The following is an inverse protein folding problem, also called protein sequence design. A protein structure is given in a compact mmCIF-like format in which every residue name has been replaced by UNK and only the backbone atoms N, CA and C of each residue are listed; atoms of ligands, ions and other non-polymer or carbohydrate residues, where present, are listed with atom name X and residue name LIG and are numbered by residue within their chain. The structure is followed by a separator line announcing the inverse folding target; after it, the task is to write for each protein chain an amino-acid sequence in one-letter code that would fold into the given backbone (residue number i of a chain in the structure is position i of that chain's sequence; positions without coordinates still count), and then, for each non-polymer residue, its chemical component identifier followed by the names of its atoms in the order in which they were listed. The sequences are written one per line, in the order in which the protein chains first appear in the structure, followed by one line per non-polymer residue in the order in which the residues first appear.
data_IF_092055173730
#
_entry.id   IF_092055173730
#
_cell.length_a   1.000
_cell.length_b   1.000
_cell.length_c   1.000
_cell.angle_alpha   90.00
_cell.angle_beta   90.00
_cell.angle_gamma   90.00
#
_symmetry.space_group_name_H-M   'P 1'
#
loop_
_entity.id
_entity.type
_entity.pdbx_description
1 polymer ?
#
# COMPACT_ATOMS: atom_id res chain seq x y z
N UNK A 1 -6.00 -0.32 20.38
CA UNK A 1 -4.97 -0.96 19.95
C UNK A 1 -4.19 -0.67 19.03
N UNK A 2 -3.04 -1.21 18.26
CA UNK A 2 -2.57 -1.00 17.03
C UNK A 2 -2.72 -2.43 16.21
N UNK A 3 -3.30 -2.62 15.47
CA UNK A 3 -3.59 -3.96 14.65
C UNK A 3 -2.71 -4.84 14.71
N UNK A 4 -1.37 -4.05 14.78
CA UNK A 4 -0.27 -5.38 14.23
C UNK A 4 -0.05 -5.77 15.91
N UNK A 5 -0.36 -5.57 17.13
CA UNK A 5 -0.33 -5.90 18.38
C UNK A 5 -1.37 -7.40 18.79
N UNK A 6 -2.16 -7.56 17.11
CA UNK A 6 -3.61 -7.97 17.88
C UNK A 6 -3.40 -9.71 17.95
N UNK A 7 -2.01 -9.85 17.16
CA UNK A 7 -1.94 -11.38 16.96
C UNK A 7 -0.94 -11.42 18.52
N UNK A 8 -0.75 -10.65 19.23
CA UNK A 8 0.11 -11.05 20.67
C UNK A 8 -0.91 -11.08 21.41
N UNK A 9 -1.78 -10.08 21.35
CA UNK A 9 -2.67 -10.22 22.29
C UNK A 9 -3.29 -11.59 22.08
N UNK A 10 -4.36 -12.33 21.39
CA UNK A 10 -4.80 -13.02 21.33
C UNK A 10 -3.35 -14.45 21.61
N UNK A 11 -2.08 -14.19 21.43
CA UNK A 11 -1.45 -15.76 22.43
C UNK A 11 -1.55 -15.47 23.58
N UNK A 12 -1.43 -14.16 24.09
CA UNK A 12 -1.68 -13.66 25.54
C UNK A 12 -2.64 -14.35 26.44
N UNK A 13 -3.43 -13.66 25.58
CA UNK A 13 -5.29 -14.37 25.79
C UNK A 13 -5.44 -15.98 25.87
N UNK A 14 -4.98 -16.30 25.12
CA UNK A 14 -4.76 -17.64 25.03
C UNK A 14 -4.07 -18.47 26.17
N UNK A 15 -3.00 -18.51 26.21
CA UNK A 15 -1.86 -18.81 26.93
C UNK A 15 -2.49 -18.76 28.65
N UNK A 16 -3.31 -18.04 28.41
CA UNK A 16 -4.05 -17.36 29.92
C UNK A 16 -5.39 -17.80 30.28
N UNK A 17 -5.91 -19.16 29.19
CA UNK A 17 -7.04 -19.23 29.31
C UNK A 17 -8.68 -17.85 29.43
N UNK A 18 -8.05 -16.53 28.61
CA UNK A 18 -8.66 -15.53 28.72
C UNK A 18 -9.64 -15.64 27.33
N UNK A 19 -10.91 -15.10 27.01
CA UNK A 19 -11.28 -15.31 26.07
C UNK A 19 -11.57 -13.29 25.35
N UNK A 20 -11.19 -13.31 23.94
CA UNK A 20 -10.69 -12.28 23.82
C UNK A 20 -12.41 -12.06 22.47
N UNK A 21 -13.46 -11.08 22.73
CA UNK A 21 -14.57 -10.01 22.27
C UNK A 21 -13.91 -9.70 21.54
N UNK A 22 -14.43 -9.46 19.82
CA UNK A 22 -13.75 -8.47 19.05
C UNK A 22 -14.89 -7.90 18.31
N UNK A 23 -15.16 -6.50 18.02
CA UNK A 23 -15.89 -5.93 17.28
C UNK A 23 -15.66 -5.49 15.74
N UNK A 24 -16.31 -5.73 15.15
CA UNK A 24 -15.85 -5.49 13.53
C UNK A 24 -15.76 -4.08 13.71
N UNK A 25 -15.08 -3.37 13.47
CA UNK A 25 -14.70 -1.76 12.96
C UNK A 25 -14.65 -1.42 11.27
N UNK A 26 -14.61 -0.01 11.24
CA UNK A 26 -14.63 0.46 9.68
C UNK A 26 -13.10 -0.27 9.03
N UNK A 27 -12.55 -0.22 9.57
CA UNK A 27 -11.02 -0.66 9.47
C UNK A 27 -11.47 -2.76 10.00
N UNK A 28 -12.49 -3.23 10.05
CA UNK A 28 -12.51 -4.63 9.67
C UNK A 28 -11.68 -5.30 10.91
N UNK A 29 -11.45 -6.45 11.32
CA UNK A 29 -11.22 -7.08 11.76
C UNK A 29 -9.85 -7.58 11.27
N UNK A 30 -8.86 -7.38 12.57
CA UNK A 30 -7.15 -7.38 12.42
C UNK A 30 -6.89 -8.50 11.66
N UNK A 31 -7.30 -10.03 11.30
CA UNK A 31 -7.12 -11.22 11.24
C UNK A 31 -8.75 -11.70 10.43
N UNK A 32 -9.38 -10.64 9.57
CA UNK A 32 -10.29 -11.36 8.73
C UNK A 32 -9.84 -10.87 7.65
N UNK A 33 -9.34 -12.20 7.23
CA UNK A 33 -9.04 -12.60 5.44
C UNK A 33 -9.79 -12.22 4.20
N UNK A 34 -10.40 -11.09 3.84
CA UNK A 34 -11.13 -11.40 2.75
C UNK A 34 -10.73 -12.20 1.84
N UNK A 35 -12.05 -13.29 1.56
CA UNK A 35 -11.62 -14.12 0.30
C UNK A 35 -11.32 -12.90 -1.20
N UNK A 36 -10.83 -13.35 -1.83
CA UNK A 36 -10.30 -12.46 -2.96
C UNK A 36 -10.96 -13.96 -3.79
N UNK A 37 -11.83 -13.13 -4.98
CA UNK A 37 -11.99 -14.27 -5.59
C UNK A 37 -11.51 -14.37 -7.35
N UNK A 38 -10.68 -15.09 -7.40
CA UNK A 38 -9.30 -15.98 -8.35
C UNK A 38 -9.85 -15.42 -9.27
N UNK A 39 -11.18 -15.69 -10.42
CA UNK A 39 -11.83 -15.65 -11.11
C UNK A 39 -12.20 -14.11 -11.33
N UNK A 40 -12.62 -13.29 -10.53
CA UNK A 40 -12.40 -12.05 -10.34
C UNK A 40 -11.48 -11.40 -10.84
N UNK A 41 -10.28 -11.59 -10.00
CA UNK A 41 -9.05 -11.11 -10.12
C UNK A 41 -8.05 -11.58 -11.74
N UNK A 42 -8.38 -12.84 -11.69
CA UNK A 42 -8.05 -13.08 -13.06
C UNK A 42 -8.45 -11.99 -14.68
N UNK A 43 -9.70 -12.16 -14.14
CA UNK A 43 -10.59 -11.18 -15.44
C UNK A 43 -10.18 -9.59 -15.50
N UNK A 44 -9.51 -8.88 -14.07
CA UNK A 44 -9.26 -7.76 -13.87
C UNK A 44 -7.65 -7.58 -14.23
N UNK A 45 -7.09 -8.72 -14.53
CA UNK A 45 -5.81 -8.60 -14.81
C UNK A 45 -5.65 -8.49 -16.72
N UNK A 46 -6.41 -9.67 -17.24
CA UNK A 46 -6.41 -9.63 -18.30
C UNK A 46 -7.77 -8.13 -19.09
N UNK A 47 -8.51 -7.53 -18.18
CA UNK A 47 -8.95 -6.18 -18.71
C UNK A 47 -7.81 -4.76 -18.14
N UNK A 48 -7.13 -5.12 -17.87
CA UNK A 48 -5.83 -3.77 -17.64
C UNK A 48 -4.75 -3.48 -18.70
N UNK A 49 -5.09 -4.87 -19.12
CA UNK A 49 -3.82 -4.69 -20.90
C UNK A 49 -2.53 -4.50 -20.31
N UNK A 50 -1.90 -5.46 -19.35
CA UNK A 50 -0.61 -5.60 -18.57
C UNK A 50 0.09 -6.49 -20.50
N UNK A 51 1.79 -5.92 -20.08
CA UNK A 51 2.61 -5.89 -21.51
C UNK A 51 2.97 -7.44 -20.95
N UNK A 52 2.81 -8.18 -19.61
CA UNK A 52 3.02 -9.19 -18.80
C UNK A 52 2.07 -10.02 -17.97
N UNK A 53 1.80 -11.36 -18.15
CA UNK A 53 1.34 -11.61 -16.61
C UNK A 53 1.92 -11.92 -15.74
N UNK A 54 2.06 -11.84 -14.48
CA UNK A 54 2.77 -11.63 -13.02
C UNK A 54 2.84 -13.38 -12.88
N UNK A 55 4.34 -13.01 -12.38
CA UNK A 55 4.61 -14.74 -11.86
C UNK A 55 4.14 -15.24 -11.11
N UNK A 56 3.70 -16.47 -10.72
CA UNK A 56 3.01 -17.53 -9.67
C UNK A 56 3.55 -16.76 -8.59
N UNK A 57 4.69 -15.96 -7.80
CA UNK A 57 4.80 -15.33 -6.70
C UNK A 57 4.36 -14.07 -6.64
N UNK A 58 4.56 -13.39 -7.53
CA UNK A 58 3.76 -11.93 -7.64
C UNK A 58 2.13 -11.88 -7.71
N UNK A 59 1.53 -12.99 -8.37
CA UNK A 59 0.27 -13.10 -8.20
C UNK A 59 -0.49 -13.73 -6.83
N UNK A 60 0.71 -14.59 -6.06
CA UNK A 60 0.40 -15.01 -4.50
C UNK A 60 0.51 -13.88 -3.80
N UNK A 61 1.46 -12.94 -4.19
CA UNK A 61 1.79 -12.02 -2.88
C UNK A 61 0.93 -10.75 -2.99
N UNK A 62 0.09 -10.67 -4.85
CA UNK A 62 -0.84 -9.42 -4.77
C UNK A 62 -2.22 -10.18 -3.67
N UNK A 63 -2.94 -10.93 -4.11
CA UNK A 63 -3.68 -12.12 -3.66
C UNK A 63 -3.50 -12.07 -1.97
N UNK A 64 -2.36 -12.48 -1.84
CA UNK A 64 -2.16 -12.37 -0.07
C UNK A 64 -2.85 -11.05 0.57
N UNK A 65 -1.76 -9.70 -0.10
CA UNK A 65 -1.94 -8.65 0.13
C UNK A 65 -3.55 -8.03 0.57
N UNK A 66 -4.52 -7.98 -0.80
CA UNK A 66 -5.63 -7.77 -0.65
C UNK A 66 -6.59 -8.69 0.05
N UNK A 67 -6.45 -10.02 0.47
CA UNK A 67 -7.00 -10.66 1.54
C UNK A 67 -6.56 -9.74 3.01
N UNK A 68 -5.42 -9.00 3.21
CA UNK A 68 -5.18 -8.22 4.43
C UNK A 68 -5.44 -6.58 3.78
N UNK A 69 -5.95 -6.12 4.63
CA UNK A 69 -5.91 -4.56 4.47
C UNK A 69 -4.73 -3.76 4.89
N UNK A 70 -3.85 -4.33 5.49
CA UNK A 70 -2.37 -4.51 6.11
C UNK A 70 -1.98 -5.58 5.98
N UNK A 71 -0.30 -5.34 4.94
CA UNK A 71 0.28 -6.40 5.04
C UNK A 71 2.33 -5.65 4.76
N UNK A 72 3.15 -6.08 5.83
CA UNK A 72 4.59 -5.90 4.42
C UNK A 72 4.84 -7.46 3.97
N UNK A 73 4.76 -7.04 2.53
CA UNK A 73 5.86 -8.14 1.95
C UNK A 73 7.27 -7.75 1.35
N UNK A 74 8.06 -9.30 1.69
CA UNK A 74 9.20 -9.48 1.68
C UNK A 74 9.35 -9.53 0.48
N UNK A 75 10.24 -8.56 -0.46
CA UNK A 75 10.72 -8.38 -1.81
C UNK A 75 11.86 -8.44 -2.47
N UNK A 76 13.02 -9.56 -2.23
CA UNK A 76 14.03 -8.92 -2.24
C UNK A 76 14.71 -8.32 -3.72
N UNK A 77 15.39 -7.24 -4.13
CA UNK A 77 16.08 -6.64 -5.10
C UNK A 77 15.90 -7.78 -6.61
N UNK A 78 15.20 -7.16 -7.59
CA UNK A 78 14.34 -7.78 -8.54
C UNK A 78 13.42 -8.72 -8.47
N UNK A 79 13.02 -8.81 -7.85
CA UNK A 79 11.67 -9.60 -7.64
C UNK A 79 10.22 -9.05 -8.09
N UNK A 80 10.54 -7.38 -8.73
CA UNK A 80 9.57 -7.05 -9.63
C UNK A 80 8.63 -6.23 -8.17
N UNK A 81 8.99 -5.77 -7.20
CA UNK A 81 8.50 -5.40 -5.91
C UNK A 81 7.69 -4.15 -6.61
N UNK A 82 7.65 -3.07 -7.88
CA UNK A 82 6.96 -1.91 -8.54
C UNK A 82 5.72 -2.65 -9.51
N UNK A 83 5.67 -3.93 -9.95
CA UNK A 83 5.02 -4.33 -10.51
C UNK A 83 3.67 -4.69 -9.40
N UNK A 84 4.48 -5.52 -8.94
CA UNK A 84 2.70 -5.62 -7.24
C UNK A 84 2.64 -4.74 -7.07
N UNK A 85 3.40 -3.54 -6.93
CA UNK A 85 2.40 -2.42 -6.07
C UNK A 85 1.67 -1.74 -7.44
N UNK A 86 1.89 -2.02 -8.73
CA UNK A 86 1.37 -1.39 -9.43
C UNK A 86 -0.16 -2.35 -9.75
N UNK A 87 -0.04 -3.31 -9.43
CA UNK A 87 -1.19 -4.26 -9.60
C UNK A 87 -2.34 -4.38 -8.35
N UNK A 88 -1.58 -4.17 -6.84
CA UNK A 88 -2.79 -3.70 -6.09
C UNK A 88 -3.34 -2.17 -6.06
N UNK A 89 -2.24 -1.57 -6.56
CA UNK A 89 -2.97 -0.26 -6.76
C UNK A 89 -3.95 0.05 -7.93
N UNK A 90 -3.99 -0.82 -8.93
CA UNK A 90 -4.70 -0.91 -9.86
C UNK A 90 -5.96 -1.70 -9.66
N UNK A 91 -5.58 -2.69 -8.81
CA UNK A 91 -6.95 -3.58 -8.03
C UNK A 91 -7.67 -2.70 -7.06
N UNK A 92 -7.15 -2.21 -6.13
CA UNK A 92 -7.79 -1.27 -5.27
C UNK A 92 -8.76 0.22 -6.00
N UNK A 93 -8.05 1.21 -6.92
CA UNK A 93 -8.74 1.23 -7.70
C UNK A 93 -9.70 1.18 -8.61
N UNK A 94 -9.82 0.03 -8.85
CA UNK A 94 -11.49 -0.94 -9.84
C UNK A 94 -11.66 -1.27 -8.95
N UNK A 95 -11.70 -1.71 -8.03
CA UNK A 95 -12.88 -2.24 -6.66
C UNK A 95 -12.60 -1.80 -5.54
N UNK A 96 -11.72 -1.55 -5.01
CA UNK A 96 -11.90 -1.12 -3.09
C UNK A 96 -11.91 0.33 -2.86
N UNK A 97 -11.82 1.17 -4.01
CA UNK A 97 -11.72 2.70 -3.38
C UNK A 97 -13.56 3.29 -4.20
N UNK A 98 -13.96 2.62 -3.22
CA UNK A 98 -15.42 3.22 -2.83
C UNK A 98 -15.76 4.66 -2.24
N UNK A 99 -14.79 5.82 -2.04
CA UNK A 99 -14.71 6.65 -1.54
C UNK A 99 -14.08 7.53 -2.28
N UNK A 100 -13.50 7.34 -3.87
CA UNK A 100 -12.90 8.06 -4.24
C UNK A 100 -11.58 8.68 -4.44
N UNK A 101 -11.06 8.40 -3.15
CA UNK A 101 -9.74 8.97 -2.45
C UNK A 101 -8.52 7.91 -3.62
N UNK A 102 -7.58 9.04 -2.92
CA UNK A 102 -6.27 9.26 -3.70
C UNK A 102 -5.38 7.94 -3.13
N UNK A 103 -4.20 7.36 -3.56
CA UNK A 103 -2.68 6.73 -3.46
C UNK A 103 -1.82 6.98 -3.16
N UNK A 104 -1.61 7.21 -2.06
CA UNK A 104 0.02 7.37 -1.75
C UNK A 104 0.89 6.52 -2.00
N UNK A 105 2.10 6.60 -2.51
CA UNK A 105 3.32 5.75 -2.76
C UNK A 105 4.36 6.53 -1.98
N UNK A 106 5.03 6.07 -1.03
CA UNK A 106 5.76 6.50 -0.15
C UNK A 106 7.39 6.00 -1.19
N UNK A 107 8.03 6.29 -1.36
CA UNK A 107 9.82 6.05 -1.34
C UNK A 107 10.83 6.68 -0.98
N UNK A 108 12.24 6.34 -0.68
CA UNK A 108 13.08 6.53 0.22
C UNK A 108 14.10 7.36 -0.67
N UNK A 109 14.19 7.68 -1.97
CA UNK A 109 14.61 8.80 -2.76
C UNK A 109 13.68 9.39 -3.95
N UNK A 110 14.48 10.46 -4.18
CA UNK A 110 13.97 11.27 -5.81
C UNK A 110 13.99 10.21 -6.84
N UNK A 111 15.04 9.28 -6.93
CA UNK A 111 15.46 8.55 -8.13
C UNK A 111 14.44 7.68 -7.99
N UNK A 112 14.06 6.65 -7.28
CA UNK A 112 12.87 5.81 -6.76
C UNK A 112 11.47 6.13 -7.21
N UNK A 113 11.42 7.31 -7.32
CA UNK A 113 10.35 8.53 -7.87
C UNK A 113 10.34 8.48 -9.06
N UNK A 114 10.95 8.84 -10.01
CA UNK A 114 11.31 9.04 -11.70
C UNK A 114 11.31 7.46 -12.07
N UNK A 115 12.08 6.54 -11.46
CA UNK A 115 11.99 5.11 -11.95
C UNK A 115 10.76 4.39 -11.58
N UNK A 116 10.05 4.27 -10.51
CA UNK A 116 8.69 3.71 -10.46
C UNK A 116 7.80 4.62 -11.19
N UNK A 117 7.41 5.61 -11.64
CA UNK A 117 6.86 6.63 -12.35
C UNK A 117 7.17 5.82 -13.87
N UNK A 118 8.22 5.71 -14.16
CA UNK A 118 9.02 4.75 -15.63
C UNK A 118 8.29 3.65 -15.73
N UNK A 119 8.48 2.69 -14.64
CA UNK A 119 7.80 1.18 -14.44
C UNK A 119 6.59 1.18 -14.59
N UNK A 120 5.70 2.25 -14.02
CA UNK A 120 4.16 1.96 -14.37
C UNK A 120 3.71 2.59 -15.63
N UNK A 121 4.27 3.86 -15.95
CA UNK A 121 4.45 3.79 -17.81
C UNK A 121 4.58 2.42 -18.65
N UNK A 122 5.79 1.86 -18.51
CA UNK A 122 5.65 0.45 -19.29
C UNK A 122 5.13 -0.37 -18.88
N UNK A 123 4.09 -0.41 -17.50
CA UNK A 123 2.87 -1.26 -17.57
C UNK A 123 1.37 -1.25 -18.01
N UNK A 124 1.94 0.00 -19.14
CA UNK A 124 1.04 0.40 -19.39
C UNK A 124 -0.12 1.84 -18.66
N UNK A 125 0.21 2.41 -17.67
CA UNK A 125 -0.54 3.48 -17.27
C UNK A 125 -0.34 4.91 -18.23
N UNK A 126 -1.23 5.40 -18.09
CA UNK A 126 -0.97 6.78 -18.74
C UNK A 126 -0.74 7.68 -17.35
N UNK A 127 0.81 7.79 -16.94
CA UNK A 127 1.79 8.28 -16.03
C UNK A 127 1.07 10.05 -16.28
N UNK A 128 0.98 10.54 -17.22
CA UNK A 128 0.89 12.15 -17.17
C UNK A 128 -0.64 12.63 -16.54
N UNK A 129 -1.45 11.62 -16.92
CA UNK A 129 -2.89 11.76 -16.36
C UNK A 129 -3.32 11.57 -15.26
N UNK A 130 -2.18 10.36 -14.68
CA UNK A 130 -2.85 9.63 -13.26
C UNK A 130 -1.85 10.11 -12.27
N UNK A 131 -0.78 10.26 -12.72
CA UNK A 131 0.62 10.41 -11.59
C UNK A 131 0.94 11.97 -11.38
N UNK A 132 0.95 12.19 -9.87
CA UNK A 132 1.42 13.58 -9.36
C UNK A 132 2.60 12.77 -8.85
N UNK A 133 3.96 13.69 -8.91
CA UNK A 133 5.26 13.03 -8.17
C UNK A 133 5.34 14.43 -7.61
N UNK A 134 5.89 14.32 -6.43
CA UNK A 134 6.22 15.62 -5.13
C UNK A 134 7.59 15.02 -4.92
N UNK A 135 8.60 15.86 -5.10
CA UNK A 135 9.81 16.37 -4.31
C UNK A 135 10.40 16.94 -4.52
N UNK A 136 11.27 17.88 -4.22
CA UNK A 136 12.36 18.78 -4.10
C UNK A 136 12.08 20.26 -4.60
N UNK A 137 10.55 20.35 -3.91
CA UNK A 137 10.29 21.67 -4.03
C UNK A 137 8.84 21.56 -4.83
N UNK A 138 8.28 20.47 -5.81
CA UNK A 138 7.38 20.51 -6.48
C UNK A 138 5.85 20.71 -5.71
N UNK A 139 4.91 21.50 -6.83
CA UNK A 139 3.52 21.73 -6.18
C UNK A 139 3.02 19.92 -5.25
N UNK A 140 2.59 20.47 -3.96
CA UNK A 140 1.68 19.61 -3.30
C UNK A 140 0.21 19.33 -3.43
N UNK A 141 -0.21 19.96 -4.58
CA UNK A 141 -1.86 20.27 -4.84
C UNK A 141 -1.93 19.40 -6.29
N UNK A 142 -2.42 18.90 -6.33
CA UNK A 142 -3.17 18.14 -7.77
C UNK A 142 -4.67 17.20 -7.71
N UNK A 143 -4.64 17.04 -8.45
CA UNK A 143 -6.55 16.55 -8.86
C UNK A 143 -6.34 15.23 -9.47
N UNK A 144 -4.51 14.62 -9.54
CA UNK A 144 -4.53 13.16 -10.07
C UNK A 144 -4.52 12.13 -8.80
N UNK A 145 -4.89 11.15 -9.02
CA UNK A 145 -5.65 9.97 -8.27
C UNK A 145 -4.02 9.22 -7.74
N UNK A 146 -3.24 9.16 -7.82
CA UNK A 146 -1.82 8.56 -8.11
C UNK A 146 -0.86 9.79 -7.56
N UNK A 147 -0.55 9.66 -6.06
CA UNK A 147 0.70 10.52 -5.95
C UNK A 147 1.90 9.91 -5.21
N UNK A 148 2.72 9.58 -5.79
CA UNK A 148 4.33 9.37 -5.87
C UNK A 148 5.14 10.37 -5.27
N UNK A 149 6.08 10.15 -4.00
CA UNK A 149 7.05 11.07 -3.13
C UNK A 149 7.54 10.40 -1.95
N UNK A 150 8.51 11.54 -2.23
CA UNK A 150 9.77 10.99 -0.65
C UNK A 150 9.11 11.52 0.61
N UNK A 151 9.22 10.64 1.29
CA UNK A 151 9.22 10.62 2.70
C UNK A 151 9.36 12.25 3.07
N UNK A 152 10.26 12.90 2.67
CA UNK A 152 10.86 13.82 3.21
C UNK A 152 10.14 15.41 2.71
N UNK A 153 9.15 14.89 1.78
CA UNK A 153 8.50 16.12 0.96
C UNK A 153 7.26 16.51 1.27
N UNK A 154 6.91 15.28 2.28
CA UNK A 154 5.50 15.37 3.06
C UNK A 154 4.94 14.87 4.33
N UNK A 155 6.44 14.40 5.17
CA UNK A 155 6.09 14.57 6.59
C UNK A 155 5.42 15.61 7.40
N UNK A 156 5.87 17.09 7.05
CA UNK A 156 5.47 17.74 7.26
C UNK A 156 4.26 18.74 7.09
N UNK A 157 2.96 17.79 5.88
CA UNK A 157 1.68 18.01 5.53
C UNK A 157 0.52 17.56 6.63
N UNK A 158 -0.50 18.36 7.27
CA UNK A 158 -1.05 18.52 7.90
C UNK A 158 -1.98 17.66 8.00
N UNK A 159 -2.47 16.85 9.00
CA UNK A 159 -3.70 15.46 9.03
C UNK A 159 -4.62 15.44 7.61
N UNK A 160 -5.01 16.65 7.07
CA UNK A 160 -6.23 16.83 6.22
C UNK A 160 -5.99 16.69 5.12
N UNK A 161 -4.30 17.01 5.08
CA UNK A 161 -3.69 16.42 3.54
C UNK A 161 -3.47 14.96 3.17
N UNK A 162 -3.33 13.89 4.42
CA UNK A 162 -3.61 12.76 4.27
C UNK A 162 -4.46 12.12 4.82
N UNK A 163 -5.64 12.75 5.14
CA UNK A 163 -7.34 12.14 4.94
C UNK A 163 -7.64 11.72 3.51
N UNK A 164 -7.06 12.41 2.41
CA UNK A 164 -7.24 11.73 0.74
C UNK A 164 -7.12 10.41 0.53
N UNK A 165 -5.98 10.02 1.19
CA UNK A 165 -6.22 9.05 0.73
C UNK A 165 -6.10 7.39 1.58
N UNK A 166 -6.94 6.45 0.87
CA UNK A 166 -7.21 5.59 1.34
C UNK A 166 -6.47 4.19 0.69
N UNK A 167 -5.67 4.30 -0.03
CA UNK A 167 -4.07 3.22 0.26
C UNK A 167 -2.95 3.73 0.25
N UNK A 168 -2.14 3.61 1.00
CA UNK A 168 -0.75 3.94 1.15
C UNK A 168 0.55 2.56 1.00
N UNK A 169 1.02 2.77 -0.29
CA UNK A 169 2.24 1.95 -0.43
C UNK A 169 3.85 2.29 -0.11
N UNK A 170 4.37 1.59 0.25
CA UNK A 170 5.73 2.21 1.13
C UNK A 170 6.75 1.22 0.59
N UNK A 171 7.39 2.36 -0.06
CA UNK A 171 8.64 1.13 -0.48
C UNK A 171 9.89 0.99 0.85
N UNK A 172 10.92 0.61 0.43
CA UNK A 172 12.35 0.16 1.65
C UNK A 172 11.43 0.69 3.05
N UNK A 173 10.19 -0.02 3.24
CA UNK A 173 9.42 0.09 4.82
C UNK A 173 10.37 -0.20 5.81
N UNK A 174 11.63 -0.84 5.97
CA UNK A 174 12.04 -1.19 7.02
C UNK A 174 12.56 0.60 8.04
N UNK A 175 13.15 1.32 6.66
CA UNK A 175 12.98 2.81 7.15
C UNK A 175 12.25 3.34 7.82
N UNK A 176 10.87 2.89 7.68
CA UNK A 176 9.58 3.41 8.56
C UNK A 176 9.40 3.26 10.38
N UNK A 177 10.70 2.86 10.91
CA UNK A 177 10.89 3.47 12.32
C UNK A 177 11.25 4.31 12.69
N UNK A 178 11.14 5.62 11.35
CA UNK A 178 11.77 6.64 11.48
C UNK A 178 10.10 7.84 12.13
N UNK A 179 10.34 8.77 13.20
CA UNK A 179 9.68 9.56 13.95
C UNK A 179 8.59 10.03 12.59
N UNK A 180 9.17 10.55 11.92
CA UNK A 180 8.71 11.23 10.36
C UNK A 180 7.84 10.12 9.45
N UNK A 181 8.08 9.34 9.31
CA UNK A 181 7.06 8.08 8.71
C UNK A 181 5.77 7.55 9.35
N UNK A 182 6.48 7.48 10.75
CA UNK A 182 4.86 7.04 11.81
C UNK A 182 4.47 8.26 11.86
N UNK A 183 4.82 9.11 11.77
CA UNK A 183 4.24 10.53 11.55
C UNK A 183 2.86 10.62 10.57
N UNK A 184 3.82 10.40 9.19
CA UNK A 184 2.62 10.12 8.24
C UNK A 184 1.55 8.93 8.37
N UNK A 185 2.01 8.16 8.90
CA UNK A 185 0.97 6.74 9.14
C UNK A 185 -0.13 7.13 9.99
N UNK A 186 0.12 7.83 11.03
CA UNK A 186 -0.33 8.19 12.14
C UNK A 186 -1.13 9.36 11.94
N UNK A 187 -1.42 10.27 10.67
CA UNK A 187 -2.10 11.67 10.16
C UNK A 187 -2.72 10.55 9.32
N UNK A 188 -2.66 9.49 8.39
CA UNK A 188 -3.24 8.68 7.42
C UNK A 188 -4.10 8.02 7.82
N UNK A 189 -5.15 8.24 8.77
CA UNK A 189 -6.14 7.92 9.70
C UNK A 189 -7.19 7.09 8.58
N UNK A 190 -7.06 7.96 6.82
CA UNK A 190 -8.13 7.13 6.14
C UNK A 190 -7.85 5.98 5.13
N UNK A 191 -6.52 5.77 5.48
CA UNK A 191 -5.99 5.18 4.42
C UNK A 191 -6.41 3.75 5.15
N UNK A 192 -7.82 3.25 4.68
CA UNK A 192 -7.36 1.89 5.19
C UNK A 192 -6.45 0.24 4.58
N UNK A 193 -6.10 0.74 3.31
CA UNK A 193 -5.14 -0.16 2.50
C UNK A 193 -4.18 0.27 2.68
N UNK A 194 -3.05 -0.26 3.82
CA UNK A 194 -1.89 0.05 4.06
C UNK A 194 -0.26 -1.02 3.45
N UNK A 195 0.42 -1.22 3.08
CA UNK A 195 1.41 -1.89 2.30
C UNK A 195 2.75 -1.67 2.46
N UNK A 196 3.66 -2.40 2.77
CA UNK A 196 4.55 -2.00 3.18
C UNK A 196 5.51 -3.25 2.21
N UNK A 197 6.86 -2.63 1.04
CA UNK A 197 8.03 -3.88 0.63
C UNK A 197 8.96 -3.59 1.15
N UNK A 198 9.65 -4.25 1.30
CA UNK A 198 10.99 -4.49 2.06
C UNK A 198 11.93 -5.49 1.25
N UNK A 199 13.53 -5.46 1.24
CA UNK A 199 14.37 -6.51 0.48
C UNK A 199 14.82 -7.34 1.67
N UNK A 200 14.72 -6.77 3.08
CA UNK A 200 14.94 -7.31 3.74
C UNK A 200 14.06 -7.08 5.35
N UNK A 201 14.17 -8.13 5.92
CA UNK A 201 13.18 -7.50 7.70
C UNK A 201 14.49 -7.27 8.90
N UNK A 202 15.81 -7.41 7.90
CA UNK A 202 17.00 -7.28 9.13
C UNK A 202 16.91 -5.51 9.10
N UNK A 203 17.12 -4.61 10.57
CA UNK A 203 17.09 -3.25 11.25
C UNK A 203 17.12 -3.38 12.59
#
# INVERSE_FOLDING_TARGET
LNAGLFVYLLKFCSERGYSVDTEETDYGLPISSKKIDTYEFNNFLEKIGLPFMPREYQYDAVITALQRSNAILLSPTGSGKSFIMYLLMQYYRAFLNTKNQKVLIIVPTTSLVEQLTSDFKEYGMDVEKDIHKIYSGKDKITKKNVIISTWQSIYKNPRAWFQKFGMILGDECHGFKSKSLSSIMNKATEAKYRYGFTGTLDG
#
